data_IF_587028102729
#
_entry.id   IF_587028102729
#
_cell.length_a   1.000
_cell.length_b   1.000
_cell.length_c   1.000
_cell.angle_alpha   90.00
_cell.angle_beta   90.00
_cell.angle_gamma   90.00
#
_symmetry.space_group_name_H-M   'P 1'
#
loop_
_entity.id
_entity.type
_entity.pdbx_description
1 polymer ?
#
# COMPACT_ATOMS: atom_id res chain seq x y z
N UNK A 1 11.89 8.59 -16.52
CA UNK A 1 10.74 7.41 -16.54
C UNK A 1 10.15 7.27 -14.85
N UNK A 2 8.87 7.46 -14.95
CA UNK A 2 8.57 7.04 -13.24
C UNK A 2 8.96 5.49 -13.20
N UNK A 3 9.63 5.61 -11.93
CA UNK A 3 9.93 4.30 -11.74
C UNK A 3 8.68 3.68 -10.34
N UNK A 4 8.23 2.26 -10.55
CA UNK A 4 7.15 1.64 -10.03
C UNK A 4 7.18 2.16 -8.57
N UNK A 5 7.74 2.89 -7.73
CA UNK A 5 8.19 3.48 -6.28
C UNK A 5 7.50 4.74 -6.49
N UNK A 6 7.41 5.50 -7.50
CA UNK A 6 7.27 7.11 -7.76
C UNK A 6 5.52 6.77 -8.21
N UNK A 7 5.01 5.97 -8.86
CA UNK A 7 3.68 5.12 -9.22
C UNK A 7 3.08 5.10 -7.74
N UNK A 8 3.55 4.18 -6.85
CA UNK A 8 3.45 3.70 -5.66
C UNK A 8 2.88 5.03 -4.93
N UNK A 9 3.85 5.73 -4.87
CA UNK A 9 3.61 6.96 -3.76
C UNK A 9 2.45 8.07 -4.59
N UNK A 10 2.29 7.77 -5.53
CA UNK A 10 1.55 9.15 -6.00
C UNK A 10 -0.30 8.03 -5.82
N UNK A 11 -0.20 7.15 -5.99
CA UNK A 11 -1.24 5.55 -5.43
C UNK A 11 -1.73 6.34 -4.01
N UNK A 12 -0.61 5.81 -2.85
CA UNK A 12 -0.41 6.35 -1.63
C UNK A 12 -1.10 7.67 -1.44
N UNK A 13 -0.43 8.46 -1.71
CA UNK A 13 -0.72 10.01 -1.63
C UNK A 13 -2.23 10.38 -2.18
N UNK A 14 -3.03 9.18 -3.49
CA UNK A 14 -3.94 9.74 -3.81
C UNK A 14 -5.47 9.27 -2.71
N UNK A 15 -5.02 8.00 -2.21
CA UNK A 15 -6.02 6.92 -1.69
C UNK A 15 -6.14 7.00 -0.43
N UNK A 16 -4.76 6.89 0.59
CA UNK A 16 -4.42 7.01 1.66
C UNK A 16 -3.76 8.29 2.16
N UNK A 17 -5.08 8.80 3.06
CA UNK A 17 -4.92 9.88 3.68
C UNK A 17 -3.73 9.72 5.06
N UNK A 18 -2.48 9.97 5.08
CA UNK A 18 -1.39 9.44 5.67
C UNK A 18 -0.77 11.14 6.22
N UNK A 19 -0.87 11.05 7.15
CA UNK A 19 0.00 12.21 7.58
C UNK A 19 1.17 12.21 7.98
N UNK A 20 1.82 11.30 7.00
CA UNK A 20 3.55 11.02 7.15
C UNK A 20 3.95 10.72 5.76
N UNK A 21 4.95 10.75 5.57
CA UNK A 21 5.54 9.86 4.13
C UNK A 21 5.38 8.71 4.07
N UNK A 22 5.18 8.20 3.34
CA UNK A 22 4.64 6.49 2.96
C UNK A 22 6.38 5.86 3.55
N UNK A 23 6.34 4.95 4.30
CA UNK A 23 7.06 4.25 4.26
C UNK A 23 6.97 2.65 3.57
N UNK A 24 8.27 2.32 2.53
CA UNK A 24 7.99 1.42 2.26
C UNK A 24 8.22 -0.24 2.97
N UNK A 25 8.90 0.16 3.88
CA UNK A 25 9.86 -0.33 4.83
C UNK A 25 8.97 -1.05 5.67
N UNK A 26 7.94 -0.08 6.21
CA UNK A 26 7.05 -0.51 7.40
C UNK A 26 5.47 -1.10 6.75
N UNK A 27 5.01 -2.74 7.71
CA UNK A 27 3.60 -3.09 6.98
C UNK A 27 2.62 -1.56 7.30
N UNK A 28 1.81 -1.67 6.60
CA UNK A 28 0.06 -0.65 6.51
C UNK A 28 -0.25 -0.51 8.06
N UNK A 29 -0.11 -1.59 8.92
CA UNK A 29 -0.96 -1.84 9.95
C UNK A 29 0.37 -1.05 11.25
N UNK A 30 0.88 -0.76 11.26
CA UNK A 30 2.22 0.33 11.45
C UNK A 30 2.05 1.77 10.95
N UNK A 31 2.09 1.58 9.87
CA UNK A 31 1.54 3.10 9.78
C UNK A 31 -0.01 3.65 9.67
N UNK A 32 -0.40 3.02 10.75
CA UNK A 32 -2.08 3.83 11.60
C UNK A 32 -2.82 3.54 10.37
N UNK A 33 -2.31 2.46 9.34
CA UNK A 33 -3.76 2.41 8.21
C UNK A 33 -4.42 1.60 8.71
N UNK A 34 -5.88 1.66 7.94
CA UNK A 34 -6.84 0.75 8.53
C UNK A 34 -6.71 -0.32 7.82
N UNK A 35 -7.52 -1.73 7.96
CA UNK A 35 -7.22 -3.06 7.05
C UNK A 35 -8.68 -2.82 6.46
N UNK A 36 -9.43 -1.77 6.06
CA UNK A 36 -10.16 -1.80 5.30
C UNK A 36 -9.29 -1.31 4.33
N UNK A 37 -9.00 -0.05 4.03
CA UNK A 37 -8.00 0.74 3.25
C UNK A 37 -6.73 0.15 2.93
N UNK A 38 -6.24 -0.71 3.71
CA UNK A 38 -4.88 -1.82 3.33
C UNK A 38 -5.87 -2.69 2.33
N UNK A 39 -6.35 -3.68 1.99
CA UNK A 39 -7.70 -4.30 1.60
C UNK A 39 -7.76 -3.67 0.29
N UNK A 40 -8.21 -2.43 -0.06
CA UNK A 40 -8.99 -1.32 -1.02
C UNK A 40 -7.86 -0.87 -1.61
N UNK A 41 -6.50 -0.92 -0.83
CA UNK A 41 -5.18 -0.17 -2.03
C UNK A 41 -4.59 -1.32 -2.08
N UNK A 42 -4.53 -2.49 -1.64
CA UNK A 42 -3.79 -3.90 -2.19
C UNK A 42 -4.44 -4.18 -3.32
N UNK A 43 -5.96 -4.10 -3.48
CA UNK A 43 -6.78 -4.64 -4.58
C UNK A 43 -6.29 -3.08 -5.91
N UNK A 44 -6.28 -1.83 -5.59
CA UNK A 44 -5.62 -0.95 -6.44
C UNK A 44 -4.48 -0.97 -7.10
N UNK A 45 -3.34 -1.55 -5.90
CA UNK A 45 -2.25 -2.29 -6.74
C UNK A 45 -2.57 -2.82 -7.57
N UNK A 46 -2.96 -4.27 -7.05
CA UNK A 46 -2.74 -5.27 -7.80
C UNK A 46 -3.39 -5.50 -9.40
N UNK A 47 -4.33 -4.54 -9.60
CA UNK A 47 -5.14 -4.10 -11.03
C UNK A 47 -4.26 -3.13 -11.80
N UNK A 48 -3.38 -2.27 -11.00
CA UNK A 48 -2.67 -0.95 -11.46
C UNK A 48 -1.44 -1.82 -11.99
N UNK A 49 -0.91 -2.94 -11.75
CA UNK A 49 0.30 -2.92 -11.74
C UNK A 49 0.13 -5.19 -12.19
N UNK A 50 -1.19 -5.76 -12.00
CA UNK A 50 -1.12 -6.83 -12.79
C UNK A 50 -0.97 -7.89 -12.00
N UNK A 51 -0.86 -7.74 -10.56
CA UNK A 51 0.17 -8.49 -9.73
C UNK A 51 -0.82 -8.98 -8.50
N UNK A 52 -0.58 -10.28 -8.37
CA UNK A 52 -1.55 -10.81 -7.21
C UNK A 52 -1.03 -10.99 -5.99
N UNK A 53 -1.48 -10.26 -5.09
CA UNK A 53 -0.93 -9.98 -3.78
C UNK A 53 -1.68 -10.10 -2.67
N UNK A 54 -1.43 -10.89 -1.76
CA UNK A 54 -2.07 -11.08 -0.34
C UNK A 54 -2.42 -10.22 0.80
N UNK A 55 -3.47 -9.24 0.98
CA UNK A 55 -3.24 -8.31 2.03
C UNK A 55 -2.71 -8.49 2.75
N UNK A 56 -3.06 -10.06 3.54
CA UNK A 56 -2.20 -10.06 4.68
C UNK A 56 -0.54 -10.04 4.72
N UNK A 57 -0.12 -9.95 3.71
CA UNK A 57 1.66 -9.71 3.60
C UNK A 57 1.46 -8.07 3.67
N UNK A 58 0.95 -7.29 3.34
CA UNK A 58 0.87 -5.96 3.75
C UNK A 58 0.75 -5.40 4.68
N UNK A 59 -0.06 -5.77 5.82
CA UNK A 59 -0.91 -5.56 6.88
C UNK A 59 0.20 -6.40 8.17
N UNK A 60 1.01 -7.09 8.03
CA UNK A 60 2.52 -7.50 8.37
C UNK A 60 2.29 -8.63 9.68
N UNK A 61 1.18 -9.34 9.04
CA UNK A 61 -0.05 -10.19 9.97
C UNK A 61 0.52 -12.25 9.61
N UNK A 62 2.07 -11.76 8.25
CA UNK A 62 2.12 -12.82 7.81
C UNK A 62 3.58 -13.40 8.07
N UNK A 63 4.51 -13.05 8.93
CA UNK A 63 5.96 -13.91 9.23
C UNK A 63 6.48 -13.54 10.74
#
# INVERSE_FOLDING_TARGET
MSTTEARLRALIDEHLDLDHEPDFDLAFGEAGVSSLDCVAFVKLVASEFGVEIAPEEWMGIGS
#
